data_IF_372147723465
#
_entry.id   IF_372147723465
#
_cell.length_a   1.000
_cell.length_b   1.000
_cell.length_c   1.000
_cell.angle_alpha   90.00
_cell.angle_beta   90.00
_cell.angle_gamma   90.00
#
_symmetry.space_group_name_H-M   'P 1'
#
loop_
_entity.id
_entity.type
_entity.pdbx_description
1 polymer ?
#
# COMPACT_ATOMS: atom_id res chain seq x y z
N UNK A 1 7.73 14.12 12.53
CA UNK A 1 6.88 13.83 11.14
C UNK A 1 5.81 13.07 11.93
N UNK A 2 4.77 14.37 11.73
CA UNK A 2 3.14 13.91 12.84
C UNK A 2 3.63 13.01 14.00
N UNK A 3 4.20 13.87 14.60
CA UNK A 3 4.31 13.39 16.49
C UNK A 3 3.60 13.12 17.20
N UNK A 4 1.86 13.50 16.99
CA UNK A 4 0.79 13.38 17.19
C UNK A 4 0.08 11.94 17.00
N UNK A 5 0.63 11.32 15.89
CA UNK A 5 -0.17 10.08 15.40
C UNK A 5 0.89 9.03 15.64
N UNK A 6 0.10 7.93 15.99
CA UNK A 6 0.86 6.67 16.05
C UNK A 6 0.76 5.93 14.93
N UNK A 7 -0.12 6.08 13.68
CA UNK A 7 -0.56 5.59 13.31
C UNK A 7 -1.03 6.34 11.47
N UNK A 8 -0.37 6.30 10.35
CA UNK A 8 -0.80 6.38 9.45
C UNK A 8 -1.24 5.80 7.94
N UNK A 9 -2.09 6.33 7.43
CA UNK A 9 -2.87 5.82 6.86
C UNK A 9 -3.06 6.54 5.47
N UNK A 10 -2.06 6.20 4.51
CA UNK A 10 -1.85 6.19 2.78
C UNK A 10 -3.19 5.53 2.11
N UNK A 11 -3.38 6.60 1.28
CA UNK A 11 -4.34 5.77 -0.02
C UNK A 11 -4.57 6.60 -0.76
N UNK A 12 -4.70 6.22 -2.16
CA UNK A 12 -5.23 6.59 -3.50
C UNK A 12 -6.62 7.41 -3.18
N UNK A 13 -6.50 8.21 -4.35
CA UNK A 13 -8.14 9.09 -4.35
C UNK A 13 -9.68 7.93 -4.71
N UNK A 14 -8.85 7.09 -5.44
CA UNK A 14 -9.94 5.76 -5.64
C UNK A 14 -9.78 4.42 -5.24
N UNK A 15 -9.73 4.22 -4.33
CA UNK A 15 -9.68 2.88 -3.04
C UNK A 15 -11.10 3.27 -2.38
N UNK A 16 -11.61 2.33 -2.01
CA UNK A 16 -12.83 2.55 -0.69
C UNK A 16 -12.41 1.18 0.42
N UNK A 17 -12.63 1.71 1.28
CA UNK A 17 -13.01 1.07 2.74
C UNK A 17 -14.48 -0.17 2.56
N UNK A 18 -14.08 -1.47 2.97
CA UNK A 18 -15.67 -1.78 2.67
C UNK A 18 -16.39 -2.39 4.24
N UNK A 19 -15.85 -1.87 5.32
CA UNK A 19 -16.43 -2.23 6.26
C UNK A 19 -16.16 -0.74 7.36
N UNK A 20 -17.38 0.05 6.94
CA UNK A 20 -17.24 0.94 8.29
C UNK A 20 -17.47 1.04 9.22
N UNK A 21 -18.03 -0.12 9.54
CA UNK A 21 -18.56 -0.02 10.81
C UNK A 21 -17.74 -0.54 12.17
N UNK A 22 -17.01 -1.48 11.54
CA UNK A 22 -15.48 -1.94 12.39
C UNK A 22 -14.25 -0.89 12.73
N UNK A 23 -13.61 -0.49 13.59
CA UNK A 23 -12.74 0.73 13.96
C UNK A 23 -11.45 -0.28 13.81
N UNK A 24 -10.66 0.37 12.78
CA UNK A 24 -9.31 -0.05 12.59
C UNK A 24 -8.36 -0.19 13.52
N UNK A 25 -8.73 0.41 14.84
CA UNK A 25 -8.07 -0.36 16.23
C UNK A 25 -8.52 -2.10 16.26
N UNK A 26 -9.65 -2.43 15.29
CA UNK A 26 -9.85 -3.91 15.85
C UNK A 26 -8.94 -4.87 15.11
N UNK A 27 -8.79 -4.58 13.64
CA UNK A 27 -8.24 -4.93 13.03
C UNK A 27 -6.49 -4.84 13.14
N UNK A 28 -6.41 -3.93 14.15
CA UNK A 28 -4.67 -3.53 14.56
C UNK A 28 -4.56 -4.72 16.11
N UNK A 29 -5.38 -4.69 16.60
CA UNK A 29 -5.09 -5.87 17.94
C UNK A 29 -5.28 -7.65 17.47
N UNK A 30 -5.72 -8.06 16.30
CA UNK A 30 -5.37 -9.04 15.59
C UNK A 30 -4.25 -9.47 15.85
N UNK A 31 -3.42 -8.85 15.18
CA UNK A 31 -1.71 -9.09 15.15
C UNK A 31 -1.57 -8.80 16.49
N UNK A 32 -1.92 -7.95 17.70
CA UNK A 32 -1.42 -7.98 19.38
C UNK A 32 -1.84 -9.25 19.94
N UNK A 33 -3.08 -9.52 19.36
CA UNK A 33 -3.46 -11.38 19.85
C UNK A 33 -2.14 -12.29 19.89
N UNK A 34 -1.54 -12.51 18.64
CA UNK A 34 -0.56 -13.55 17.85
C UNK A 34 0.61 -12.90 18.44
N UNK A 35 0.94 -11.91 19.44
CA UNK A 35 2.27 -11.27 19.77
C UNK A 35 3.08 -10.83 18.58
N UNK A 36 2.47 -10.26 17.57
CA UNK A 36 3.22 -9.51 16.39
C UNK A 36 3.22 -7.75 16.59
N UNK A 37 4.31 -7.37 15.88
CA UNK A 37 4.35 -5.92 16.38
C UNK A 37 4.79 -5.09 14.92
N UNK A 38 3.73 -5.28 13.98
CA UNK A 38 3.88 -4.87 12.86
C UNK A 38 3.74 -3.10 12.67
N UNK A 39 5.02 -2.88 11.50
CA UNK A 39 5.53 -1.54 11.71
C UNK A 39 4.70 -0.72 10.04
N UNK A 40 4.35 -1.40 9.29
CA UNK A 40 4.21 -1.38 7.58
C UNK A 40 3.02 -2.68 7.72
N UNK A 41 1.64 -2.57 7.12
CA UNK A 41 0.67 -3.35 6.30
C UNK A 41 0.61 -2.73 5.00
N UNK A 42 0.90 -3.35 4.56
CA UNK A 42 0.72 -3.23 2.47
C UNK A 42 -0.53 -4.46 1.95
N UNK A 43 -1.04 -4.09 0.93
CA UNK A 43 -1.95 -4.70 0.19
C UNK A 43 -0.77 -5.87 -0.48
N UNK A 44 -1.99 -7.23 -1.05
CA UNK A 44 -1.40 -8.15 -2.14
C UNK A 44 -1.78 -7.67 -3.01
N UNK A 45 -0.85 -8.18 -4.47
CA UNK A 45 -1.31 -7.68 -5.75
C UNK A 45 -1.49 -9.11 -6.63
N UNK A 46 -0.58 -10.17 -5.50
CA UNK A 46 -0.41 -12.02 -6.02
C UNK A 46 -0.33 -12.81 -4.69
N UNK A 47 -1.01 -13.71 -4.49
CA UNK A 47 -1.05 -14.28 -3.28
C UNK A 47 0.48 -15.24 -3.09
N UNK A 48 1.13 -15.51 -3.96
CA UNK A 48 3.40 -15.94 -3.55
C UNK A 48 3.90 -15.16 -3.72
N UNK A 49 3.67 -13.76 -4.15
CA UNK A 49 4.43 -12.76 -5.05
C UNK A 49 4.37 -11.65 -3.05
N UNK A 50 5.81 -11.18 -2.99
CA UNK A 50 5.98 -10.20 -2.69
C UNK A 50 6.33 -8.51 -3.24
N UNK A 51 4.68 -8.63 -3.67
CA UNK A 51 4.31 -7.34 -5.08
C UNK A 51 2.60 -7.30 -4.61
N UNK A 52 2.74 -5.75 -4.21
CA UNK A 52 1.94 -5.15 -3.80
C UNK A 52 1.76 -3.70 -4.57
N UNK A 53 0.41 -3.43 -4.85
CA UNK A 53 0.17 -1.62 -5.19
C UNK A 53 0.36 -0.76 -3.83
N UNK A 54 0.88 0.58 -4.27
CA UNK A 54 0.61 1.49 -3.56
C UNK A 54 -0.34 1.66 -2.89
N UNK A 55 -1.34 1.81 -3.70
CA UNK A 55 -2.93 2.33 -3.55
C UNK A 55 -3.29 2.44 -1.84
N UNK A 56 -3.11 1.43 -0.74
CA UNK A 56 -3.07 2.01 0.44
C UNK A 56 -1.98 0.97 0.97
N UNK A 57 -1.89 2.25 2.55
CA UNK A 57 -0.53 1.30 3.05
C UNK A 57 -0.76 1.94 4.08
N UNK A 58 -0.55 1.51 5.65
CA UNK A 58 -0.71 1.17 6.56
C UNK A 58 0.38 1.59 7.56
N UNK A 59 0.81 2.79 7.98
CA UNK A 59 2.57 2.96 8.50
C UNK A 59 2.33 3.26 9.75
N UNK A 60 3.15 2.55 10.53
CA UNK A 60 3.57 3.02 12.33
C UNK A 60 4.51 4.00 12.61
N UNK A 61 4.21 5.44 13.41
CA UNK A 61 5.15 6.53 13.59
C UNK A 61 6.29 5.64 14.24
N UNK A 62 6.56 4.54 14.35
CA UNK A 62 8.14 4.02 15.07
C UNK A 62 9.34 4.50 14.23
N UNK A 63 10.34 3.60 14.68
CA UNK A 63 11.10 4.00 14.13
C UNK A 63 11.91 3.52 13.00
N UNK A 64 11.20 2.45 12.64
CA UNK A 64 11.03 1.42 11.16
C UNK A 64 10.07 1.99 10.55
N UNK A 65 9.17 2.82 10.55
CA UNK A 65 8.16 3.58 9.68
C UNK A 65 8.67 5.26 9.23
N UNK A 66 9.48 5.87 10.04
CA UNK A 66 10.40 6.98 9.75
C UNK A 66 11.46 6.39 8.88
N UNK A 67 11.91 5.44 9.20
CA UNK A 67 13.07 5.19 8.11
C UNK A 67 12.40 4.84 6.70
N UNK A 68 11.34 4.05 6.78
CA UNK A 68 10.59 3.67 5.38
C UNK A 68 9.85 5.06 4.88
N UNK A 69 9.48 5.91 5.30
CA UNK A 69 9.28 7.45 4.79
C UNK A 69 10.44 8.20 4.23
N UNK A 70 11.42 8.00 4.89
CA UNK A 70 12.95 8.76 4.45
C UNK A 70 13.41 7.78 3.76
N UNK A 71 13.55 7.12 3.32
CA UNK A 71 13.78 5.93 2.20
C UNK A 71 12.92 6.21 1.10
N UNK A 72 11.46 6.73 1.36
CA UNK A 72 10.34 6.53 -0.20
C UNK A 72 11.08 8.18 -0.56
N UNK A 73 10.94 9.14 0.48
CA UNK A 73 11.47 10.28 -0.27
C UNK A 73 12.46 10.74 -0.46
N UNK A 74 13.88 9.61 -0.10
CA UNK A 74 15.04 9.59 -0.87
C UNK A 74 15.11 9.37 -1.86
N UNK A 75 14.28 7.77 -2.40
CA UNK A 75 13.90 7.45 -3.95
C UNK A 75 13.05 9.16 -4.99
N UNK A 76 11.97 9.53 -4.39
CA UNK A 76 11.08 11.02 -4.94
C UNK A 76 12.06 11.99 -5.40
N UNK A 77 13.03 12.18 -4.76
CA UNK A 77 14.25 13.29 -4.40
C UNK A 77 15.30 12.81 -6.12
N UNK A 78 15.15 11.63 -6.48
CA UNK A 78 16.20 11.11 -7.42
C UNK A 78 17.75 10.91 -6.99
N UNK A 79 17.89 9.71 -6.91
CA UNK A 79 19.11 8.75 -6.13
C UNK A 79 20.43 8.97 -7.07
N UNK A 80 20.28 8.30 -7.99
CA UNK A 80 20.87 8.47 -9.10
C UNK A 80 21.33 9.33 -10.13
N UNK A 81 22.82 9.70 -10.54
CA UNK A 81 23.27 10.85 -11.29
C UNK A 81 22.30 11.39 -12.67
N UNK A 82 21.91 10.13 -13.20
CA UNK A 82 20.71 10.62 -14.20
C UNK A 82 19.23 11.02 -13.70
N UNK A 83 19.03 10.92 -12.54
CA UNK A 83 17.67 10.46 -11.93
C UNK A 83 17.50 8.94 -11.82
N UNK A 84 15.96 9.12 -11.37
CA UNK A 84 16.05 7.35 -10.95
C UNK A 84 15.49 6.41 -12.12
N UNK A 85 15.07 6.72 -13.10
CA UNK A 85 14.63 5.94 -14.47
C UNK A 85 14.71 6.80 -15.53
N UNK A 86 15.13 6.18 -16.57
CA UNK A 86 15.13 6.74 -18.12
C UNK A 86 13.42 7.40 -18.71
N UNK A 87 13.48 9.05 -19.18
CA UNK A 87 12.49 9.52 -19.25
C UNK A 87 11.98 8.62 -20.72
N UNK A 88 10.73 8.72 -20.83
CA UNK A 88 10.54 8.44 -21.99
C UNK A 88 9.71 9.46 -22.57
N UNK A 89 9.49 9.42 -24.04
CA UNK A 89 8.99 10.37 -25.13
C UNK A 89 8.39 10.01 -26.15
N UNK A 90 7.10 10.73 -26.37
CA UNK A 90 6.59 9.97 -27.13
C UNK A 90 6.61 10.88 -28.53
N UNK A 91 5.99 10.68 -29.65
CA UNK A 91 6.01 10.59 -30.54
C UNK A 91 6.71 12.26 -31.18
N UNK A 92 6.20 12.86 -30.38
CA UNK A 92 5.90 14.31 -30.70
C UNK A 92 6.83 15.02 -29.91
N UNK A 93 8.25 14.40 -29.06
CA UNK A 93 9.31 14.63 -28.45
C UNK A 93 8.89 14.86 -26.98
N UNK A 94 7.78 15.03 -26.75
CA UNK A 94 7.11 15.52 -25.14
C UNK A 94 7.29 14.22 -24.22
N UNK A 95 7.94 14.96 -22.97
CA UNK A 95 8.00 13.77 -22.27
C UNK A 95 6.38 13.10 -21.60
N UNK A 96 6.66 11.15 -21.89
CA UNK A 96 6.05 10.16 -21.20
C UNK A 96 6.47 10.21 -19.69
N UNK A 97 5.14 10.67 -18.77
CA UNK A 97 5.16 9.43 -17.92
C UNK A 97 4.94 8.27 -18.27
N UNK A 98 5.32 7.49 -17.19
CA UNK A 98 4.87 6.13 -17.41
C UNK A 98 4.65 5.73 -15.81
N UNK A 99 3.99 4.57 -15.68
CA UNK A 99 3.94 4.03 -13.88
C UNK A 99 4.95 3.91 -13.02
N UNK A 100 5.85 3.07 -14.11
CA UNK A 100 7.57 3.22 -13.57
C UNK A 100 7.84 4.18 -12.72
N UNK A 101 7.21 5.70 -13.31
CA UNK A 101 7.92 6.86 -12.57
C UNK A 101 6.87 7.06 -11.50
N UNK A 102 6.20 5.93 -11.22
CA UNK A 102 5.19 6.71 -9.86
C UNK A 102 6.35 6.66 -8.55
N UNK A 103 5.14 6.63 -7.33
CA UNK A 103 5.41 6.40 -5.79
C UNK A 103 5.61 5.03 -5.88
N UNK A 104 5.05 3.97 -6.33
CA UNK A 104 4.98 2.90 -6.20
C UNK A 104 6.26 1.92 -6.17
N UNK A 105 7.28 2.28 -7.43
CA UNK A 105 8.63 1.88 -7.59
C UNK A 105 9.54 2.24 -6.21
N UNK A 106 9.15 3.64 -5.80
CA UNK A 106 9.91 3.95 -4.82
C UNK A 106 9.79 3.14 -3.82
N UNK A 107 8.70 3.13 -3.52
CA UNK A 107 7.79 2.00 -1.86
C UNK A 107 8.62 0.96 -1.81
N UNK A 108 8.82 0.09 -2.77
CA UNK A 108 9.59 -1.23 -3.48
C UNK A 108 11.14 -1.05 -3.15
N UNK A 109 11.17 0.08 -3.56
CA UNK A 109 13.05 -0.12 -2.82
C UNK A 109 12.55 0.42 -1.34
N UNK A 110 12.18 1.31 -0.80
CA UNK A 110 11.93 1.70 0.38
C UNK A 110 11.94 0.78 1.57
N UNK A 111 10.69 -0.03 1.19
CA UNK A 111 10.90 -1.35 2.24
C UNK A 111 11.79 -2.00 2.19
N UNK A 112 12.70 -2.48 1.06
CA UNK A 112 14.03 -3.19 0.97
C UNK A 112 15.23 -2.83 1.36
N UNK A 113 15.21 -1.43 1.24
CA UNK A 113 16.25 -0.87 2.19
C UNK A 113 15.99 -0.58 3.72
N UNK A 114 15.05 -0.47 4.13
CA UNK A 114 14.58 0.07 5.50
C UNK A 114 14.83 -1.68 6.39
N UNK A 115 14.47 -2.58 5.65
CA UNK A 115 14.31 -3.89 6.29
C UNK A 115 16.41 -4.10 6.40
N UNK A 116 16.73 -3.78 5.15
CA UNK A 116 18.37 -3.80 5.39
C UNK A 116 18.99 -3.04 6.57
N UNK A 117 18.55 -1.70 6.51
CA UNK A 117 18.65 -0.53 7.53
C UNK A 117 18.72 -1.52 8.95
N UNK A 118 17.67 -1.74 9.48
CA UNK A 118 17.62 -2.25 10.81
C UNK A 118 18.02 -4.01 10.62
N UNK A 119 18.49 -4.24 10.31
CA UNK A 119 18.59 -5.99 10.31
C UNK A 119 19.78 -6.74 9.35
N UNK A 120 20.57 -5.17 8.68
CA UNK A 120 21.63 -5.19 8.68
C UNK A 120 22.13 -6.29 7.63
N UNK A 121 21.50 -6.91 6.70
CA UNK A 121 21.37 -8.41 6.26
C UNK A 121 22.39 -8.24 5.30
N UNK A 122 23.22 -6.86 4.45
CA UNK A 122 23.66 -6.71 3.74
C UNK A 122 23.49 -7.53 2.11
N UNK A 123 22.10 -7.34 2.08
CA UNK A 123 21.85 -8.27 0.51
C UNK A 123 21.34 -7.30 -0.27
N UNK A 124 21.86 -6.11 -0.35
CA UNK A 124 20.70 -4.98 -1.32
C UNK A 124 22.18 -4.58 -2.10
N UNK A 125 21.91 -5.15 -3.19
CA UNK A 125 22.86 -4.64 -4.04
C UNK A 125 23.17 -3.01 -4.15
N UNK A 126 24.40 -2.44 -5.14
CA UNK A 126 24.43 -1.52 -5.20
C UNK A 126 23.37 -0.65 -6.31
N UNK A 127 22.54 0.13 -6.03
CA UNK A 127 21.03 0.83 -6.56
C UNK A 127 21.39 1.01 -8.04
N UNK A 128 22.48 2.23 -8.07
CA UNK A 128 22.31 3.09 -9.25
C UNK A 128 23.43 2.11 -10.27
N UNK A 129 23.14 2.14 -11.57
CA UNK A 129 23.78 1.21 -12.51
C UNK A 129 24.81 2.37 -12.95
N UNK A 130 26.51 2.12 -12.85
CA UNK A 130 27.56 2.92 -13.17
C UNK A 130 27.26 3.43 -14.64
N UNK A 131 26.92 2.10 -15.67
CA UNK A 131 26.94 2.54 -17.14
C UNK A 131 25.61 3.56 -17.65
N UNK A 132 24.36 3.63 -17.02
CA UNK A 132 23.32 3.88 -17.50
C UNK A 132 23.06 5.34 -16.58
N UNK A 133 23.39 5.50 -15.87
CA UNK A 133 23.13 6.18 -14.45
C UNK A 133 21.88 6.54 -13.40
N UNK A 134 21.66 5.40 -14.10
CA UNK A 134 20.07 5.54 -13.53
C UNK A 134 19.88 4.34 -12.27
N UNK A 135 18.47 4.17 -11.79
CA UNK A 135 18.26 2.60 -11.03
C UNK A 135 18.50 1.24 -11.31
N UNK A 136 19.22 0.53 -11.04
CA UNK A 136 18.81 -1.04 -11.72
C UNK A 136 18.22 -1.75 -11.15
N UNK A 137 16.45 -1.38 -11.88
CA UNK A 137 15.50 -2.08 -11.02
C UNK A 137 15.29 -3.40 -11.04
N UNK A 138 16.12 -4.07 -11.91
CA UNK A 138 16.71 -5.70 -11.42
C UNK A 138 16.86 -5.78 -10.25
N UNK A 139 18.31 -4.95 -9.83
CA UNK A 139 18.40 -5.33 -8.02
C UNK A 139 17.92 -4.80 -7.54
N UNK A 140 17.25 -3.53 -7.44
CA UNK A 140 16.23 -2.76 -6.33
C UNK A 140 15.14 -3.17 -5.85
N UNK A 141 14.26 -3.71 -6.96
CA UNK A 141 12.61 -4.10 -6.95
C UNK A 141 12.46 -4.95 -7.48
N UNK A 142 13.20 -6.41 -8.13
CA UNK A 142 12.84 -6.77 -9.70
C UNK A 142 12.25 -8.56 -8.71
N UNK A 143 11.25 -8.41 -9.00
CA UNK A 143 10.07 -8.40 -9.38
C UNK A 143 9.12 -8.00 -8.46
N UNK A 144 9.50 -6.85 -7.90
CA UNK A 144 8.67 -6.07 -6.53
C UNK A 144 8.53 -6.39 -5.47
N UNK A 145 10.04 -6.92 -5.16
CA UNK A 145 10.93 -7.21 -3.90
C UNK A 145 11.25 -8.76 -3.49
N UNK A 146 10.07 -9.77 -4.48
CA UNK A 146 10.59 -10.93 -4.51
C UNK A 146 11.93 -11.61 -4.41
N UNK A 147 12.54 -11.02 -4.89
CA UNK A 147 14.12 -11.76 -4.88
C UNK A 147 14.85 -11.39 -3.45
N UNK A 148 14.60 -10.61 -2.94
CA UNK A 148 15.24 -10.09 -1.94
C UNK A 148 14.23 -11.07 -0.96
N UNK A 149 13.06 -10.37 -0.35
CA UNK A 149 12.35 -10.93 0.68
C UNK A 149 12.47 -12.59 0.86
N UNK A 150 12.21 -13.36 -0.67
CA UNK A 150 12.65 -14.96 -0.78
C UNK A 150 13.93 -15.31 -0.20
N UNK A 151 14.93 -14.44 -0.12
CA UNK A 151 16.31 -14.88 0.14
C UNK A 151 16.68 -14.86 1.15
N UNK A 152 15.78 -13.62 1.73
CA UNK A 152 16.45 -13.67 3.63
C UNK A 152 15.15 -14.44 4.53
N UNK A 153 14.44 -15.25 3.63
CA UNK A 153 13.53 -16.35 4.22
C UNK A 153 11.95 -15.64 4.98
N UNK A 154 11.80 -14.49 4.68
CA UNK A 154 10.41 -13.81 4.93
C UNK A 154 9.31 -14.39 4.28
N UNK A 155 8.16 -14.38 4.92
CA UNK A 155 6.88 -15.22 5.59
C UNK A 155 6.18 -13.70 5.02
N UNK A 156 4.71 -14.42 3.65
CA UNK A 156 3.80 -13.28 3.76
C UNK A 156 2.62 -14.00 4.91
N UNK A 157 2.17 -13.54 5.38
CA UNK A 157 0.92 -13.56 6.51
C UNK A 157 0.08 -12.62 6.75
N UNK A 158 -1.28 -13.12 7.34
CA UNK A 158 -2.06 -12.84 8.06
C UNK A 158 -3.24 -13.84 8.84
N UNK A 159 -3.87 -13.99 9.28
CA UNK A 159 -4.50 -14.81 10.56
C UNK A 159 -3.32 -16.01 10.87
N UNK A 160 -3.82 -16.79 12.06
CA UNK A 160 -3.55 -17.61 12.99
C UNK A 160 -1.90 -18.64 12.43
N UNK A 161 -2.06 -19.13 11.99
CA UNK A 161 -1.28 -19.82 11.31
C UNK A 161 0.23 -19.33 10.73
N UNK A 162 0.19 -19.08 9.81
CA UNK A 162 1.38 -18.18 9.07
C UNK A 162 1.88 -17.06 10.20
N UNK A 163 1.00 -15.94 10.79
CA UNK A 163 1.17 -15.27 12.32
C UNK A 163 2.36 -15.87 13.42
N UNK A 164 1.78 -17.14 13.81
CA UNK A 164 2.68 -17.37 14.39
C UNK A 164 3.55 -18.20 14.14
N UNK A 165 4.24 -18.51 13.26
CA UNK A 165 5.12 -18.56 12.43
C UNK A 165 6.05 -17.18 11.98
N UNK A 166 5.67 -16.26 12.19
CA UNK A 166 6.50 -15.52 11.78
C UNK A 166 7.02 -14.35 13.00
N UNK A 167 8.23 -14.61 13.99
CA UNK A 167 9.11 -14.06 14.18
C UNK A 167 9.14 -12.77 14.18
N UNK A 168 9.27 -11.63 14.87
CA UNK A 168 9.81 -9.97 14.82
C UNK A 168 9.75 -9.39 12.91
N UNK A 169 8.34 -9.65 12.03
CA UNK A 169 8.17 -8.82 11.20
C UNK A 169 7.95 -7.78 10.92
N UNK A 170 8.41 -6.77 10.98
CA UNK A 170 8.03 -5.00 10.75
C UNK A 170 6.84 -4.99 9.16
N UNK A 171 7.19 -5.73 8.43
CA UNK A 171 5.89 -5.30 7.16
C UNK A 171 5.16 -6.82 7.28
N UNK A 172 3.77 -6.65 6.98
CA UNK A 172 2.86 -7.02 6.99
C UNK A 172 1.77 -7.03 5.71
N UNK A 173 2.19 -8.33 4.73
CA UNK A 173 1.55 -8.19 3.44
C UNK A 173 -0.01 -9.06 3.66
N UNK A 174 -0.81 -7.81 3.24
CA UNK A 174 -2.52 -8.70 3.16
C UNK A 174 -2.17 -10.02 2.28
N UNK A 175 -2.85 -11.06 2.35
CA UNK A 175 -2.70 -12.34 2.03
C UNK A 175 -3.82 -12.39 0.76
N UNK A 176 -3.62 -13.25 -0.54
CA UNK A 176 -5.01 -14.03 -0.95
C UNK A 176 -4.09 -15.33 -1.05
N UNK A 177 -5.56 -16.06 -0.10
CA UNK A 177 -4.96 -17.40 -0.50
C UNK A 177 -5.60 -18.47 -1.19
N UNK A 178 -5.06 -18.44 -2.53
CA UNK A 178 -5.26 -19.01 -4.19
C UNK A 178 -5.31 -20.21 -3.18
N UNK A 179 -5.93 -20.60 -2.27
CA UNK A 179 -6.60 -22.44 -2.20
C UNK A 179 -7.77 -23.05 -3.13
N UNK A 180 -7.87 -23.36 -3.88
CA UNK A 180 -9.42 -24.15 -4.67
C UNK A 180 -10.58 -24.16 -3.76
N UNK A 181 -10.15 -24.58 -1.98
CA UNK A 181 -10.84 -24.57 -1.59
C UNK A 181 -11.54 -23.55 0.00
N UNK A 182 -10.22 -22.37 -0.26
CA UNK A 182 -10.42 -21.40 0.81
C UNK A 182 -10.37 -20.28 -0.25
N UNK A 183 -11.13 -19.26 -0.34
CA UNK A 183 -10.87 -17.85 -0.68
C UNK A 183 -11.18 -17.28 0.63
N UNK A 184 -9.81 -17.40 1.13
CA UNK A 184 -9.78 -16.74 2.36
C UNK A 184 -8.69 -15.45 2.06
N UNK A 185 -9.20 -14.24 1.91
CA UNK A 185 -8.29 -13.14 1.06
C UNK A 185 -8.76 -12.21 2.45
N UNK A 186 -7.56 -11.32 3.30
CA UNK A 186 -8.00 -10.80 4.26
C UNK A 186 -6.25 -9.62 3.89
N UNK A 187 -6.77 -8.49 4.56
CA UNK A 187 -5.46 -8.00 5.80
C UNK A 187 -5.65 -6.32 5.68
N UNK A 188 -4.79 -5.62 5.15
CA UNK A 188 -5.10 -3.76 4.67
C UNK A 188 -6.03 -4.21 3.26
N UNK A 189 -5.56 -4.37 2.52
CA UNK A 189 -6.83 -4.79 1.09
C UNK A 189 -5.90 -5.21 0.01
N UNK A 190 -7.16 -5.32 -0.90
CA UNK A 190 -6.67 -6.29 -2.13
C UNK A 190 -7.01 -5.44 -3.50
N UNK A 191 -5.97 -5.73 -4.26
CA UNK A 191 -6.23 -5.39 -5.87
C UNK A 191 -7.27 -6.20 -6.51
N UNK A 192 -8.46 -5.22 -7.12
CA UNK A 192 -9.05 -6.01 -8.25
C UNK A 192 -8.64 -5.74 -9.66
N UNK A 193 -7.76 -4.57 -10.02
CA UNK A 193 -7.41 -4.34 -11.07
C UNK A 193 -6.76 -5.36 -12.36
N UNK A 194 -5.89 -6.01 -11.96
CA UNK A 194 -4.81 -6.97 -12.44
C UNK A 194 -4.33 -7.54 -12.00
N UNK A 195 -5.30 -8.86 -11.17
CA UNK A 195 -5.29 -9.99 -10.44
C UNK A 195 -6.48 -10.45 -11.28
N UNK A 196 -6.63 -12.42 -11.19
CA UNK A 196 -8.03 -12.81 -11.06
C UNK A 196 -8.62 -12.74 -10.59
N UNK A 197 -9.84 -12.58 -10.84
CA UNK A 197 -11.11 -11.98 -9.36
C UNK A 197 -11.48 -12.74 -8.53
N UNK A 198 -11.11 -12.41 -7.62
CA UNK A 198 -11.48 -13.39 -6.36
C UNK A 198 -12.95 -13.21 -6.22
N UNK A 199 -13.38 -14.19 -6.08
CA UNK A 199 -15.08 -14.17 -6.04
C UNK A 199 -15.23 -13.57 -4.82
N UNK A 200 -17.04 -13.34 -4.71
CA UNK A 200 -17.48 -12.50 -3.84
C UNK A 200 -17.39 -12.28 -2.55
N UNK A 201 -16.98 -13.95 -1.73
CA UNK A 201 -16.69 -14.31 -0.69
C UNK A 201 -15.23 -13.49 -0.32
N UNK A 202 -14.28 -13.35 -0.82
CA UNK A 202 -12.79 -13.17 -1.09
C UNK A 202 -12.91 -11.07 -0.17
N UNK A 203 -14.35 -10.37 -1.15
CA UNK A 203 -14.00 -8.82 -0.83
C UNK A 203 -14.50 -8.72 0.29
N UNK A 204 -15.22 -9.40 0.92
CA UNK A 204 -16.01 -9.42 2.80
C UNK A 204 -15.09 -9.15 3.89
N UNK A 205 -13.44 -9.65 3.28
CA UNK A 205 -12.43 -10.13 4.39
C UNK A 205 -11.41 -8.99 4.14
N UNK A 206 -11.31 -7.53 3.19
CA UNK A 206 -10.45 -7.07 2.83
C UNK A 206 -10.94 -6.16 3.72
N UNK A 207 -9.91 -5.10 4.27
CA UNK A 207 -10.51 -3.35 5.01
C UNK A 207 -10.48 -2.50 3.56
N UNK A 208 -9.67 -2.59 2.92
CA UNK A 208 -9.89 -1.59 1.62
C UNK A 208 -9.94 -2.59 0.28
N UNK A 209 -10.61 -1.90 -1.07
CA UNK A 209 -10.85 -2.64 -1.73
C UNK A 209 -10.21 -1.26 -2.99
N UNK A 210 -9.35 -1.86 -4.21
CA UNK A 210 -9.02 -1.11 -4.66
C UNK A 210 -9.86 -1.36 -6.22
N UNK A 211 -11.23 -1.02 -6.70
CA UNK A 211 -11.81 -1.10 -7.61
C UNK A 211 -12.13 -0.05 -8.39
N UNK A 212 -11.48 -0.59 -10.17
CA UNK A 212 -12.08 1.09 -10.55
C UNK A 212 -13.20 0.79 -10.93
N UNK A 213 -13.54 -0.35 -11.08
CA UNK A 213 -15.03 -0.41 -12.10
C UNK A 213 -16.09 -1.26 -11.04
N UNK A 214 -17.44 -0.52 -10.99
CA UNK A 214 -18.93 -0.86 -10.24
C UNK A 214 -18.33 -1.41 -8.94
N UNK A 215 -18.16 -0.03 -8.13
CA UNK A 215 -18.60 -0.72 -6.78
C UNK A 215 -20.18 -1.00 -6.90
N UNK A 216 -20.54 -1.99 -5.91
CA UNK A 216 -21.47 -2.45 -5.20
C UNK A 216 -22.72 -1.05 -4.94
N UNK A 217 -23.99 -1.72 -4.63
CA UNK A 217 -24.89 -1.10 -4.13
C UNK A 217 -24.89 -0.71 -2.73
N UNK A 218 -24.27 -1.72 -1.89
CA UNK A 218 -24.42 -1.97 -0.45
C UNK A 218 -23.30 -0.60 0.21
N UNK A 219 -22.11 -1.19 -0.85
CA UNK A 219 -21.22 0.05 -0.42
C UNK A 219 -21.34 1.33 -0.68
N UNK A 220 -22.18 1.88 -1.75
CA UNK A 220 -22.93 3.20 -1.97
C UNK A 220 -23.89 3.45 -0.70
N UNK A 221 -24.28 2.68 -0.43
CA UNK A 221 -25.64 2.62 0.87
C UNK A 221 -24.27 3.18 2.22
N UNK A 222 -23.64 2.25 2.23
CA UNK A 222 -22.45 2.38 3.48
C UNK A 222 -21.58 4.26 3.75
N UNK A 223 -21.22 4.12 2.58
CA UNK A 223 -20.36 5.56 2.13
C UNK A 223 -21.50 6.80 2.53
N UNK A 224 -22.68 7.15 2.03
CA UNK A 224 -23.85 7.43 2.35
C UNK A 224 -23.96 7.69 3.53
N UNK A 225 -24.19 6.67 4.36
CA UNK A 225 -24.17 6.93 6.12
C UNK A 225 -23.06 7.12 6.71
N UNK A 226 -22.02 6.52 6.48
CA UNK A 226 -20.76 7.48 7.14
C UNK A 226 -20.97 9.07 6.66
N UNK A 227 -21.23 9.50 5.49
CA UNK A 227 -20.79 10.66 5.07
C UNK A 227 -21.90 11.58 5.83
N UNK A 228 -22.87 10.91 6.08
CA UNK A 228 -24.52 11.54 6.76
C UNK A 228 -24.06 11.76 8.30
N UNK A 229 -23.72 10.51 8.76
CA UNK A 229 -23.47 10.03 10.58
C UNK A 229 -21.88 10.27 10.57
N UNK A 230 -21.26 10.09 10.44
CA UNK A 230 -20.05 9.50 10.73
C UNK A 230 -18.05 10.05 10.31
N UNK A 231 -18.57 10.95 9.13
CA UNK A 231 -17.52 11.30 8.38
C UNK A 231 -17.37 12.47 7.84
N UNK A 232 -16.25 12.92 7.86
CA UNK A 232 -15.85 14.23 6.68
C UNK A 232 -15.62 13.93 5.34
N UNK A 233 -16.06 13.99 4.29
CA UNK A 233 -16.18 13.94 2.82
C UNK A 233 -15.56 15.58 2.09
N UNK A 234 -15.21 14.83 1.12
CA UNK A 234 -14.27 15.92 0.33
C UNK A 234 -14.99 15.89 -1.28
N UNK A 235 -15.41 16.17 -2.02
CA UNK A 235 -16.05 16.32 -3.53
C UNK A 235 -16.00 17.23 -4.09
N UNK A 236 -15.91 16.97 -5.54
CA UNK A 236 -16.39 18.05 -6.15
C UNK A 236 -18.32 18.33 -6.67
N UNK A 237 -18.49 19.32 -6.84
CA UNK A 237 -20.10 19.03 -6.49
C UNK A 237 -20.54 19.06 -8.41
N UNK A 238 -21.81 19.00 -8.84
CA UNK A 238 -22.56 18.85 -9.89
C UNK A 238 -22.00 19.99 -10.79
N UNK A 239 -21.44 21.12 -10.27
CA UNK A 239 -21.30 22.51 -10.86
C UNK A 239 -19.91 22.58 -10.77
N UNK A 240 -18.78 21.99 -10.55
CA UNK A 240 -17.47 21.44 -10.02
C UNK A 240 -16.68 22.55 -9.09
N UNK A 241 -17.64 22.65 -8.10
CA UNK A 241 -17.34 23.30 -7.00
C UNK A 241 -16.41 22.19 -5.89
N UNK A 242 -15.52 22.55 -5.52
CA UNK A 242 -15.17 21.79 -3.95
C UNK A 242 -15.95 22.22 -2.78
N UNK A 243 -16.46 21.22 -2.67
CA UNK A 243 -17.68 20.50 -1.33
C UNK A 243 -16.31 19.76 -0.39
N UNK A 244 -16.55 20.53 0.89
CA UNK A 244 -15.83 19.69 2.24
C UNK A 244 -17.55 19.36 3.07
N UNK A 245 -18.06 18.25 3.46
CA UNK A 245 -18.81 18.19 4.52
C UNK A 245 -18.40 17.54 5.40
N UNK A 246 -19.37 17.71 6.96
CA UNK A 246 -19.02 16.65 7.99
C UNK A 246 -20.19 16.45 8.71
N UNK A 247 -20.60 15.23 8.78
CA UNK A 247 -21.88 15.37 9.93
C UNK A 247 -22.89 15.54 9.73
N UNK A 248 -23.20 15.51 7.98
CA UNK A 248 -24.34 15.82 7.58
C UNK A 248 -24.44 17.47 7.42
N UNK A 249 -23.41 18.01 7.37
CA UNK A 249 -23.50 19.91 6.90
C UNK A 249 -22.90 20.01 6.25
N UNK A 250 -22.70 20.57 5.07
CA UNK A 250 -21.93 20.73 4.25
C UNK A 250 -21.07 22.35 3.86
N UNK A 251 -19.82 22.36 3.63
CA UNK A 251 -19.28 23.72 3.27
C UNK A 251 -18.70 23.60 2.67
N UNK A 252 -19.41 24.85 1.53
CA UNK A 252 -18.77 25.01 0.17
C UNK A 252 -17.27 25.86 0.21
N UNK A 253 -15.83 25.21 -0.03
CA UNK A 253 -14.47 26.05 0.02
C UNK A 253 -15.08 27.03 -1.14
N UNK A 254 -15.02 28.25 -0.32
CA UNK A 254 -14.99 29.56 -1.28
C UNK A 254 -12.99 29.91 -1.59
N UNK A 255 -12.89 29.65 -2.82
CA UNK A 255 -11.63 29.87 -3.63
C UNK A 255 -11.64 31.17 -3.76
#
# INVERSE_FOLDING_TARGET
ILDDYDWVLYGDLDHTFRDLSRPLESFLKEFELYNQHPSVFLPTDKAFFFTFSSYVMLLKNDPFGKRLLKNWMRFGRGMCDKGNLPMQFDNDGKPKYSWEHSDQPGLWYALVRTYEDFYKTGRMPQVCNDTTGYIDTTKAFSPETNKYFKQIGMMQGHHREPLLMMKDQPIIWSTSRETEASHDWGGLGLQMNWGQHPGPKSEHRAFALHKKKDMDLDFRHESKMCQRYHGCFANYNADGKFEVGCNGKNFTVLQ
#
